data_IF_907512266476
#
_entry.id   IF_907512266476
#
_cell.length_a   1.000
_cell.length_b   1.000
_cell.length_c   1.000
_cell.angle_alpha   90.00
_cell.angle_beta   90.00
_cell.angle_gamma   90.00
#
_symmetry.space_group_name_H-M   'P 1'
#
loop_
_entity.id
_entity.type
_entity.pdbx_description
1 polymer ?
#
# COMPACT_ATOMS: atom_id res chain seq x y z
N UNK A 1 4.68 -6.50 -10.71
CA UNK A 1 3.71 -7.87 -10.14
C UNK A 1 2.32 -8.12 -9.72
N UNK A 2 1.87 -9.34 -10.00
CA UNK A 2 0.32 -9.16 -9.90
C UNK A 2 -0.30 -9.39 -8.52
N UNK A 3 -1.65 -9.24 -8.58
CA UNK A 3 -2.49 -9.53 -6.74
C UNK A 3 -2.17 -10.79 -6.51
N UNK A 4 -1.94 -11.83 -7.40
CA UNK A 4 -1.84 -13.72 -6.97
C UNK A 4 -0.56 -13.59 -6.54
N UNK A 5 0.58 -12.79 -7.20
CA UNK A 5 2.08 -13.30 -6.85
C UNK A 5 2.37 -12.05 -5.49
N UNK A 6 1.34 -11.22 -5.65
CA UNK A 6 1.79 -10.44 -3.89
C UNK A 6 0.94 -11.31 -3.28
N UNK A 7 -0.31 -11.78 -2.92
CA UNK A 7 -0.56 -12.38 -2.30
C UNK A 7 -0.35 -13.94 -1.62
N UNK A 8 0.39 -14.24 -2.64
CA UNK A 8 1.42 -16.18 -2.30
C UNK A 8 2.90 -15.78 -1.22
N UNK A 9 3.47 -14.03 -1.74
CA UNK A 9 4.37 -13.62 -1.17
C UNK A 9 4.27 -13.02 0.22
N UNK A 10 2.87 -12.03 0.10
CA UNK A 10 2.71 -11.78 1.98
C UNK A 10 1.56 -12.51 2.72
N UNK A 11 1.77 -13.98 2.20
CA UNK A 11 0.43 -14.96 2.97
C UNK A 11 -0.81 -14.07 3.41
N UNK A 12 -1.35 -12.94 2.41
CA UNK A 12 -2.39 -12.70 2.65
C UNK A 12 -3.27 -12.87 1.47
N UNK A 13 -5.29 -12.71 1.69
CA UNK A 13 -6.05 -13.03 0.69
C UNK A 13 -5.92 -12.41 -0.54
N UNK A 14 -6.40 -13.00 -1.60
CA UNK A 14 -6.38 -12.27 -3.12
C UNK A 14 -7.12 -10.64 -3.08
N UNK A 15 -8.32 -11.32 -2.14
CA UNK A 15 -9.27 -9.52 -1.83
C UNK A 15 -8.65 -8.79 -1.17
N UNK A 16 -7.78 -8.68 0.48
CA UNK A 16 -7.34 -8.34 0.68
C UNK A 16 -6.20 -6.80 0.41
N UNK A 17 -5.21 -7.87 -1.04
CA UNK A 17 -4.29 -7.38 -1.25
C UNK A 17 -5.05 -6.37 -2.44
N UNK A 18 -6.30 -6.78 -2.93
CA UNK A 18 -6.90 -6.41 -4.49
C UNK A 18 -7.15 -4.83 -3.67
N UNK A 19 -8.10 -4.91 -2.42
CA UNK A 19 -8.33 -3.49 -1.66
C UNK A 19 -6.82 -2.38 -1.31
N UNK A 20 -5.87 -3.17 -0.89
CA UNK A 20 -5.06 -2.43 -0.40
C UNK A 20 -4.28 -2.20 -1.70
N UNK A 21 -4.50 -2.69 -3.01
CA UNK A 21 -3.77 -1.94 -4.13
C UNK A 21 -4.61 -1.29 -4.63
N UNK A 22 -6.12 -1.02 -4.54
CA UNK A 22 -6.49 0.07 -5.42
C UNK A 22 -6.08 1.21 -4.08
N UNK A 23 -6.41 1.66 -2.71
CA UNK A 23 -6.06 2.45 -1.79
C UNK A 23 -4.81 3.24 -2.52
N UNK A 24 -3.59 2.01 -2.61
CA UNK A 24 -2.13 2.68 -3.08
C UNK A 24 -2.04 3.06 -4.53
N UNK A 25 -3.15 2.94 -5.24
CA UNK A 25 -3.51 3.54 -6.71
C UNK A 25 -4.38 4.68 -6.47
N UNK A 26 -5.18 4.69 -5.90
CA UNK A 26 -6.22 6.27 -5.34
C UNK A 26 -4.85 6.72 -4.83
N UNK A 27 -3.82 6.53 -3.69
CA UNK A 27 -3.50 7.64 -3.14
C UNK A 27 -1.97 7.98 -4.03
N UNK A 28 -2.28 7.46 -5.48
CA UNK A 28 -0.97 8.04 -6.59
C UNK A 28 0.15 7.58 -6.28
N UNK A 29 0.28 6.32 -5.91
CA UNK A 29 1.28 5.52 -5.52
C UNK A 29 2.31 4.98 -6.13
N UNK A 30 1.22 4.32 -6.81
CA UNK A 30 0.99 2.75 -8.12
C UNK A 30 0.31 2.84 -9.18
N UNK A 31 0.41 2.52 -10.30
CA UNK A 31 -0.14 2.09 -11.32
C UNK A 31 -0.61 1.02 -11.76
N UNK A 32 -1.71 0.99 -12.39
CA UNK A 32 -1.73 -0.19 -13.17
C UNK A 32 -1.48 -0.57 -14.45
N UNK A 33 -1.09 -1.82 -15.18
CA UNK A 33 -0.83 -2.07 -16.38
C UNK A 33 -1.71 -2.98 -16.93
N UNK A 34 -1.82 -2.74 -18.21
CA UNK A 34 -2.49 -3.89 -18.75
C UNK A 34 -1.61 -4.83 -19.89
N UNK A 35 -1.24 -5.76 -19.44
CA UNK A 35 -0.20 -5.99 -20.88
C UNK A 35 -0.46 -7.71 -21.64
N UNK A 36 0.01 -8.05 -22.39
CA UNK A 36 -0.73 -9.07 -23.14
C UNK A 36 0.57 -10.30 -22.46
N UNK A 37 -0.82 -11.16 -21.77
CA UNK A 37 -0.09 -12.10 -21.11
C UNK A 37 -0.49 -13.53 -21.36
N UNK A 38 0.36 -15.04 -21.33
CA UNK A 38 -0.15 -15.86 -22.16
C UNK A 38 -1.44 -16.18 -22.36
N UNK A 39 -1.97 -15.93 -21.27
CA UNK A 39 -3.68 -16.30 -21.24
C UNK A 39 -4.48 -15.47 -21.44
N UNK A 40 -4.44 -14.24 -21.94
CA UNK A 40 -5.02 -13.19 -22.65
C UNK A 40 -4.24 -11.78 -21.69
N UNK A 41 -5.16 -10.87 -21.42
CA UNK A 41 -4.58 -9.28 -20.85
C UNK A 41 -4.24 -9.93 -19.10
N UNK A 42 -2.65 -9.68 -18.92
CA UNK A 42 -2.99 -9.65 -17.27
C UNK A 42 -2.59 -8.26 -16.87
N UNK A 43 -2.81 -8.21 -15.63
CA UNK A 43 -2.98 -6.99 -14.87
C UNK A 43 -1.41 -7.25 -13.96
N UNK A 44 -0.85 -5.97 -14.59
CA UNK A 44 0.60 -5.85 -13.75
C UNK A 44 0.38 -4.39 -12.97
N UNK A 45 0.78 -4.44 -11.29
CA UNK A 45 1.15 -3.43 -10.42
C UNK A 45 2.45 -2.78 -11.05
N UNK A 46 2.92 -1.65 -10.93
CA UNK A 46 3.79 -1.03 -11.14
C UNK A 46 4.32 0.12 -10.29
N UNK A 47 5.47 0.04 -9.60
CA UNK A 47 5.55 1.41 -8.77
C UNK A 47 5.86 2.76 -9.17
N UNK A 48 5.15 3.98 -8.92
CA UNK A 48 5.35 5.07 -9.54
C UNK A 48 6.88 5.59 -8.46
N UNK A 49 7.10 5.48 -7.80
CA UNK A 49 8.60 5.56 -6.67
C UNK A 49 9.35 4.66 -6.23
N UNK A 50 10.45 5.19 -6.47
CA UNK A 50 11.39 3.87 -6.09
C UNK A 50 11.45 3.71 -4.73
N UNK A 51 11.29 4.63 -3.71
CA UNK A 51 11.62 4.66 -2.50
C UNK A 51 10.34 5.74 -2.24
N UNK A 52 9.61 4.68 -0.75
CA UNK A 52 8.76 5.78 0.29
C UNK A 52 9.65 5.58 1.56
N UNK A 53 9.58 6.90 2.32
CA UNK A 53 9.69 7.35 3.52
C UNK A 53 8.54 7.31 4.34
N UNK A 54 8.63 6.67 5.37
CA UNK A 54 7.71 7.09 6.45
C UNK A 54 8.77 7.03 7.77
N UNK A 55 8.35 9.00 8.16
CA UNK A 55 8.58 9.16 9.28
C UNK A 55 7.18 9.49 10.75
N UNK A 56 7.75 8.76 11.40
CA UNK A 56 6.71 8.43 12.34
C UNK A 56 7.05 9.73 13.79
N UNK A 57 6.32 10.44 13.68
CA UNK A 57 7.08 11.17 15.20
C UNK A 57 5.86 10.77 16.32
N UNK A 58 6.58 10.47 17.53
CA UNK A 58 5.73 10.61 18.32
C UNK A 58 4.60 12.23 19.16
N UNK A 59 4.09 12.34 18.99
CA UNK A 59 3.59 13.62 19.70
C UNK A 59 3.40 13.07 20.95
N UNK A 60 4.39 14.25 21.88
CA UNK A 60 4.03 14.14 23.12
C UNK A 60 3.04 14.73 23.76
N UNK A 61 2.28 13.44 24.41
CA UNK A 61 1.37 13.63 25.24
C UNK A 61 1.57 15.21 26.35
N UNK A 62 0.57 16.28 25.81
CA UNK A 62 0.87 17.69 26.94
C UNK A 62 0.66 17.05 27.95
N UNK A 63 1.61 17.26 29.07
CA UNK A 63 1.14 17.14 30.62
C UNK A 63 0.47 18.37 31.46
N UNK A 64 0.15 19.27 30.27
CA UNK A 64 -0.46 20.57 30.72
C UNK A 64 -1.84 19.87 31.97
N UNK A 65 -2.05 18.67 32.23
CA UNK A 65 -3.07 18.84 33.43
C UNK A 65 -2.65 18.45 34.70
N UNK A 66 -1.47 19.09 35.12
CA UNK A 66 -0.80 19.40 36.55
C UNK A 66 -1.00 20.55 36.55
N UNK A 67 -1.93 21.20 37.02
CA UNK A 67 -2.79 22.85 37.65
C UNK A 67 -3.84 22.14 38.84
N UNK A 68 -3.26 21.52 39.73
CA UNK A 68 -3.66 21.71 41.08
C UNK A 68 -2.20 22.82 41.47
N UNK A 69 -3.21 23.76 42.90
CA UNK A 69 -3.79 23.33 43.93
C UNK A 69 -5.18 24.33 44.37
#
# INVERSE_FOLDING_TARGET
KSITEISDELRMTKGNISSQVANLEQAGLIEINYENGNKGIRKTIKNKYNRIVIIINENQVDDAAIKNP
#
